data_IF_413785993878
#
_entry.id   IF_413785993878
#
_cell.length_a   1.000
_cell.length_b   1.000
_cell.length_c   1.000
_cell.angle_alpha   90.00
_cell.angle_beta   90.00
_cell.angle_gamma   90.00
#
_symmetry.space_group_name_H-M   'P 1'
#
loop_
_entity.id
_entity.type
_entity.pdbx_description
1 polymer ?
#
# COMPACT_ATOMS: atom_id res chain seq x y z
N UNK A 1 -3.07 8.23 7.56
CA UNK A 1 -3.06 8.84 9.62
C UNK A 1 -4.37 8.42 10.10
N UNK A 2 -5.87 8.72 9.53
CA UNK A 2 -6.56 8.24 10.77
C UNK A 2 -7.09 6.85 11.16
N UNK A 3 -6.92 6.25 10.12
CA UNK A 3 -7.01 4.63 10.69
C UNK A 3 -6.22 4.68 11.93
N UNK A 4 -4.70 4.55 11.55
CA UNK A 4 -3.82 4.44 13.15
C UNK A 4 -3.77 5.47 14.63
N UNK A 5 -4.83 6.72 14.52
CA UNK A 5 -5.14 7.22 15.22
C UNK A 5 -6.45 6.21 15.88
N UNK A 6 -7.18 5.96 15.06
CA UNK A 6 -8.21 5.03 15.39
C UNK A 6 -8.27 3.79 16.01
N UNK A 7 -7.02 3.03 15.53
CA UNK A 7 -6.40 2.06 16.07
C UNK A 7 -5.75 2.65 17.98
N UNK A 8 -5.21 3.26 17.48
CA UNK A 8 -4.53 3.88 19.28
C UNK A 8 -5.34 4.09 20.21
N UNK A 9 -6.45 4.80 19.53
CA UNK A 9 -7.88 5.07 20.59
C UNK A 9 -8.69 3.82 20.87
N UNK A 10 -8.40 2.69 20.28
CA UNK A 10 -9.43 1.42 20.55
C UNK A 10 -8.52 0.72 21.47
N UNK A 11 -7.31 1.22 21.72
CA UNK A 11 -6.34 -0.17 22.98
C UNK A 11 -6.92 0.49 24.07
N UNK A 12 -7.11 -0.29 25.08
CA UNK A 12 -7.91 -0.26 26.79
C UNK A 12 -7.17 0.32 27.39
N UNK A 13 -7.28 1.64 28.12
CA UNK A 13 -6.68 2.37 28.62
C UNK A 13 -6.34 1.39 30.08
N UNK A 14 -6.83 0.38 30.17
CA UNK A 14 -6.23 0.16 31.89
C UNK A 14 -5.10 -0.95 31.63
N UNK A 15 -4.44 -1.23 30.34
CA UNK A 15 -3.55 -1.69 30.15
C UNK A 15 -2.21 -1.11 30.41
N UNK A 16 -2.58 0.16 29.74
CA UNK A 16 -1.42 1.54 29.87
C UNK A 16 -1.46 2.21 31.77
N UNK A 17 -2.25 1.77 32.54
CA UNK A 17 -2.55 2.17 33.77
C UNK A 17 -1.90 0.50 34.51
N UNK A 18 -2.10 -0.70 34.07
CA UNK A 18 -1.39 -1.52 34.80
C UNK A 18 0.28 -1.80 35.03
N UNK A 19 0.34 -1.65 33.30
CA UNK A 19 1.76 -0.90 33.09
C UNK A 19 2.62 -0.01 33.67
N UNK A 20 1.89 1.38 33.98
CA UNK A 20 2.67 2.22 34.59
C UNK A 20 2.78 2.06 36.48
N UNK A 21 1.78 0.61 37.00
CA UNK A 21 1.83 0.41 38.38
C UNK A 21 3.25 -0.39 38.70
N UNK A 22 3.35 -1.27 37.30
CA UNK A 22 4.48 -1.91 37.20
C UNK A 22 5.75 -1.34 37.10
N UNK A 23 5.84 -0.31 37.24
CA UNK A 23 6.58 0.94 36.45
C UNK A 23 7.56 0.62 35.33
N UNK A 24 6.80 0.49 34.52
CA UNK A 24 7.05 0.45 32.99
C UNK A 24 7.22 2.10 32.96
N UNK A 25 8.20 2.58 31.49
CA UNK A 25 8.53 3.88 31.42
C UNK A 25 7.33 3.76 30.10
N UNK A 26 7.20 5.26 29.64
CA UNK A 26 6.27 5.40 28.49
C UNK A 26 6.95 4.33 27.20
N UNK A 27 8.53 4.54 26.82
CA UNK A 27 9.17 4.08 25.84
C UNK A 27 8.76 2.80 26.05
N UNK A 28 8.49 1.62 27.04
CA UNK A 28 8.47 0.63 27.27
C UNK A 28 7.11 0.25 26.72
N UNK A 29 6.26 0.79 27.61
CA UNK A 29 4.78 1.00 27.05
C UNK A 29 3.80 1.06 25.31
N UNK A 30 5.21 2.16 24.70
CA UNK A 30 4.70 1.98 23.54
C UNK A 30 5.91 1.08 22.75
N UNK A 31 6.56 0.60 23.14
CA UNK A 31 7.12 -1.01 22.23
C UNK A 31 6.44 -2.14 22.97
N UNK A 32 5.92 -2.36 23.79
CA UNK A 32 5.99 -3.55 24.41
C UNK A 32 4.09 -3.92 24.57
N UNK A 33 3.28 -2.61 24.12
CA UNK A 33 1.93 -2.60 24.37
C UNK A 33 1.23 -2.27 23.05
N UNK A 34 1.52 -1.21 23.38
CA UNK A 34 0.75 -0.08 21.82
C UNK A 34 1.74 -0.86 20.32
N UNK A 35 2.85 -1.11 19.90
CA UNK A 35 3.21 -1.30 18.53
C UNK A 35 2.73 -2.83 18.70
N UNK A 36 2.39 -3.73 19.33
CA UNK A 36 1.96 -5.45 19.42
C UNK A 36 0.56 -5.28 18.71
N UNK A 37 -0.11 -4.59 20.03
CA UNK A 37 -1.46 -4.44 19.61
C UNK A 37 -1.78 -3.53 17.90
N UNK A 38 -1.13 -2.65 17.91
CA UNK A 38 -1.34 -1.94 15.98
C UNK A 38 -0.69 -2.87 15.20
N UNK A 39 -0.18 -3.64 15.25
CA UNK A 39 0.59 -4.47 14.33
C UNK A 39 -0.63 -4.98 13.24
N UNK A 40 -1.90 -5.72 13.51
CA UNK A 40 -2.70 -5.78 12.43
C UNK A 40 -3.33 -5.01 11.78
N UNK A 41 -3.42 -3.70 11.98
CA UNK A 41 -3.40 -2.02 11.55
C UNK A 41 -3.11 -2.08 10.67
N UNK A 42 -1.32 -1.66 11.13
CA UNK A 42 -0.41 -1.21 10.27
C UNK A 42 -0.04 -2.25 9.03
N UNK A 43 -0.28 -3.60 9.21
CA UNK A 43 -0.44 -4.63 8.16
C UNK A 43 -1.76 -4.45 6.82
N UNK A 44 -2.67 -4.06 7.60
CA UNK A 44 -3.83 -3.54 6.82
C UNK A 44 -3.33 -2.57 6.10
N UNK A 45 -2.96 -1.45 6.51
CA UNK A 45 -2.75 0.00 6.20
C UNK A 45 -1.39 0.16 5.11
N UNK A 46 -0.65 -0.32 5.25
CA UNK A 46 0.81 -1.18 4.55
C UNK A 46 0.26 -1.82 3.22
N UNK A 47 -0.67 -2.99 3.56
CA UNK A 47 -1.23 -3.53 1.92
C UNK A 47 -2.01 -2.48 1.51
N UNK A 48 -3.26 -1.63 1.45
CA UNK A 48 -4.04 -0.85 1.12
C UNK A 48 -3.46 0.10 0.47
N UNK A 49 -2.07 0.64 1.38
CA UNK A 49 -1.58 1.90 0.52
C UNK A 49 -0.42 1.48 -0.86
N UNK A 50 0.11 0.21 -0.45
CA UNK A 50 1.18 -0.56 -1.47
C UNK A 50 -0.12 -0.65 -2.78
N UNK A 51 -1.34 -1.18 -2.81
CA UNK A 51 -2.25 -1.40 -3.94
C UNK A 51 -2.80 -0.16 -4.36
N UNK A 52 -3.43 0.92 -3.40
CA UNK A 52 -3.85 2.38 -3.49
C UNK A 52 -2.73 3.18 -4.66
N UNK A 53 -1.40 2.84 -4.20
CA UNK A 53 -0.29 3.29 -4.69
C UNK A 53 -0.07 2.72 -6.30
N UNK A 54 -0.08 1.55 -6.95
CA UNK A 54 0.19 0.83 -7.39
C UNK A 54 -1.27 0.90 -8.89
N UNK A 55 -2.55 1.34 -8.34
CA UNK A 55 -3.64 1.87 -8.75
C UNK A 55 -3.70 3.35 -9.61
N UNK A 56 -2.73 4.02 -8.44
CA UNK A 56 -3.09 5.43 -8.95
C UNK A 56 -3.29 5.82 -10.58
N UNK A 57 -4.42 6.72 -10.54
CA UNK A 57 -4.81 7.07 -12.08
C UNK A 57 -4.83 8.51 -11.68
N UNK A 58 -5.39 9.49 -11.49
CA UNK A 58 -6.54 10.48 -10.99
C UNK A 58 -5.42 11.89 -11.29
N UNK A 59 -4.22 11.52 -9.84
CA UNK A 59 -3.33 12.49 -9.98
C UNK A 59 -2.22 12.34 -10.80
N UNK A 60 -1.80 11.90 -11.57
CA UNK A 60 -1.00 12.02 -12.66
C UNK A 60 -1.63 12.54 -13.90
N UNK A 61 -2.79 11.65 -14.21
CA UNK A 61 -3.71 11.95 -15.06
C UNK A 61 -3.83 13.28 -15.26
N UNK A 62 -4.52 13.76 -13.73
CA UNK A 62 -4.99 15.21 -13.88
C UNK A 62 -3.88 16.66 -13.84
N UNK A 63 -3.10 16.26 -13.36
CA UNK A 63 -1.74 17.22 -12.89
C UNK A 63 -0.86 17.30 -14.32
N UNK A 64 -0.63 16.01 -14.93
CA UNK A 64 0.33 16.52 -15.67
C UNK A 64 0.25 15.26 -17.02
N UNK A 65 -0.83 14.68 -17.18
CA UNK A 65 -1.51 13.76 -18.33
C UNK A 65 -0.18 12.82 -18.48
N UNK A 66 0.80 12.60 -17.69
CA UNK A 66 2.29 11.28 -17.90
C UNK A 66 3.37 11.77 -18.02
N UNK A 67 3.12 13.47 -18.67
CA UNK A 67 4.37 14.01 -18.72
C UNK A 67 5.25 14.74 -17.89
N UNK A 68 6.74 14.56 -17.82
CA UNK A 68 7.29 14.94 -19.37
C UNK A 68 7.85 13.63 -20.05
N UNK A 69 7.95 14.11 -20.58
CA UNK A 69 8.42 12.90 -22.04
C UNK A 69 9.89 12.92 -21.88
N UNK A 70 10.56 11.36 -21.86
CA UNK A 70 11.90 11.40 -21.50
C UNK A 70 12.46 10.07 -22.08
N UNK A 71 13.35 10.62 -22.94
CA UNK A 71 14.15 9.70 -23.60
C UNK A 71 14.81 8.13 -23.02
N UNK A 72 14.20 7.15 -22.97
CA UNK A 72 14.67 6.24 -22.63
C UNK A 72 15.37 4.87 -23.55
N UNK A 73 16.69 4.56 -23.19
CA UNK A 73 16.95 3.33 -24.37
C UNK A 73 16.59 3.43 -25.73
N UNK A 74 16.49 5.01 -26.22
CA UNK A 74 16.31 5.35 -27.37
C UNK A 74 14.77 5.57 -27.93
N UNK A 75 13.61 5.05 -27.11
CA UNK A 75 12.42 5.25 -27.35
C UNK A 75 11.59 6.89 -26.52
N UNK A 76 10.98 7.29 -26.47
CA UNK A 76 10.17 8.56 -26.24
C UNK A 76 9.31 8.11 -25.13
N UNK A 77 9.44 8.27 -23.75
CA UNK A 77 8.50 7.79 -22.72
C UNK A 77 8.06 8.87 -21.81
N UNK A 78 6.87 8.34 -21.64
CA UNK A 78 5.86 9.48 -20.52
C UNK A 78 6.77 8.73 -19.25
N UNK A 79 7.05 9.99 -18.64
CA UNK A 79 7.66 9.52 -17.33
C UNK A 79 7.13 9.43 -16.05
N UNK A 80 5.95 9.60 -16.17
CA UNK A 80 4.72 9.99 -15.08
C UNK A 80 3.53 9.04 -15.19
N UNK A 81 4.07 8.02 -16.59
CA UNK A 81 2.71 7.23 -17.11
C UNK A 81 2.63 6.36 -15.81
N UNK A 82 1.39 5.50 -15.11
CA UNK A 82 0.85 4.71 -14.61
C UNK A 82 0.48 3.23 -15.76
N UNK A 83 0.94 2.05 -15.18
CA UNK A 83 -0.12 1.23 -15.84
C UNK A 83 -1.67 1.46 -15.73
N UNK A 84 -2.42 1.81 -14.96
CA UNK A 84 -3.59 2.24 -14.95
C UNK A 84 -4.01 3.52 -15.97
N UNK A 85 -3.09 4.43 -16.56
CA UNK A 85 -3.53 5.46 -17.11
C UNK A 85 -2.57 4.93 -18.65
N UNK A 86 -2.32 3.63 -18.68
CA UNK A 86 -1.76 2.68 -20.29
C UNK A 86 -3.08 1.89 -20.70
N UNK A 87 -3.78 1.44 -19.77
CA UNK A 87 -4.67 0.56 -19.69
C UNK A 87 -6.45 1.67 -20.22
N UNK A 88 -6.09 2.64 -19.51
CA UNK A 88 -7.47 3.37 -19.83
C UNK A 88 -6.93 4.14 -21.23
N UNK A 89 -5.93 4.21 -21.65
CA UNK A 89 -4.68 5.06 -23.52
C UNK A 89 -5.79 3.58 -24.26
N UNK A 90 -5.46 2.79 -24.07
CA UNK A 90 -5.72 1.72 -25.01
C UNK A 90 -7.04 1.51 -24.82
N UNK A 91 -7.86 1.67 -24.14
CA UNK A 91 -9.38 1.62 -23.98
C UNK A 91 -10.37 2.06 -25.07
N UNK A 92 -9.73 3.88 -24.91
CA UNK A 92 -10.04 5.35 -24.95
C UNK A 92 -9.81 5.50 -26.09
N UNK A 93 -8.53 5.01 -26.64
CA UNK A 93 -7.85 5.92 -27.59
C UNK A 93 -8.51 5.87 -29.19
N UNK A 94 -9.32 5.65 -29.39
CA UNK A 94 -10.47 5.62 -31.13
C UNK A 94 -9.82 4.92 -31.53
N UNK A 95 -9.67 5.11 -32.83
CA UNK A 95 -9.38 4.52 -34.29
C UNK A 95 -8.31 3.50 -33.59
N UNK A 96 -6.92 3.88 -32.60
CA UNK A 96 -6.54 2.68 -32.29
C UNK A 96 -6.31 1.86 -31.03
N UNK A 97 -7.90 1.91 -30.35
CA UNK A 97 -8.58 1.27 -29.33
C UNK A 97 -7.79 -0.44 -29.63
N UNK A 98 -7.07 -0.50 -28.54
CA UNK A 98 -6.76 -2.20 -28.44
C UNK A 98 -6.93 -2.89 -27.29
N UNK A 99 -7.84 -3.39 -27.26
CA UNK A 99 -8.37 -4.62 -25.88
C UNK A 99 -7.94 -5.14 -25.39
N UNK A 100 -6.84 -5.77 -26.24
CA UNK A 100 -6.12 -6.64 -26.26
C UNK A 100 -5.36 -6.58 -25.25
N UNK A 101 -4.01 -5.17 -25.65
CA UNK A 101 -3.14 -4.79 -24.83
C UNK A 101 -3.75 -4.10 -23.81
N UNK A 102 -4.76 -4.10 -23.59
CA UNK A 102 -5.67 -3.09 -22.29
C UNK A 102 -5.73 -4.35 -21.30
N UNK A 103 -6.65 -5.69 -21.96
CA UNK A 103 -6.07 -6.55 -21.08
C UNK A 103 -5.44 -7.32 -20.44
N UNK A 104 -4.69 -7.62 -21.55
CA UNK A 104 -3.06 -7.86 -20.88
C UNK A 104 -2.14 -7.10 -19.91
N UNK A 105 -1.87 -5.85 -19.82
CA UNK A 105 -1.81 -4.56 -19.03
C UNK A 105 -2.65 -4.86 -17.61
N UNK A 106 -3.99 -5.10 -17.65
CA UNK A 106 -4.71 -5.59 -16.40
C UNK A 106 -4.65 -6.87 -15.50
N UNK A 107 -3.98 -7.54 -16.53
CA UNK A 107 -4.16 -9.21 -15.75
C UNK A 107 -2.63 -9.31 -14.73
N UNK A 108 -1.38 -8.55 -15.99
CA UNK A 108 -0.06 -8.38 -15.47
C UNK A 108 -0.35 -7.29 -14.14
N UNK A 109 -0.97 -6.32 -13.83
CA UNK A 109 -1.10 -5.36 -12.32
C UNK A 109 -1.66 -6.09 -11.80
N UNK A 110 -2.90 -6.69 -12.01
CA UNK A 110 -3.49 -7.74 -11.17
C UNK A 110 -2.64 -8.67 -10.64
N UNK A 111 -1.96 -9.66 -11.34
CA UNK A 111 -0.60 -10.26 -10.76
C UNK A 111 0.51 -10.13 -10.14
N UNK A 112 0.92 -8.79 -10.18
CA UNK A 112 2.14 -8.06 -9.64
C UNK A 112 1.14 -7.26 -8.17
N UNK A 113 -0.01 -7.17 -8.15
CA UNK A 113 -0.61 -6.48 -7.19
C UNK A 113 -0.62 -7.63 -6.10
N UNK A 114 -0.93 -9.13 -6.81
CA UNK A 114 -1.40 -10.23 -6.08
C UNK A 114 -0.13 -10.35 -5.24
N UNK A 115 0.64 -10.55 -5.86
CA UNK A 115 2.24 -11.13 -5.68
C UNK A 115 2.52 -10.04 -4.53
N UNK A 116 2.85 -8.69 -4.36
CA UNK A 116 3.25 -7.67 -3.58
C UNK A 116 2.25 -8.52 -2.57
N UNK A 117 0.93 -8.02 -2.40
CA UNK A 117 0.03 -8.35 -1.34
C UNK A 117 0.25 -10.22 -0.61
N UNK A 118 0.46 -10.55 -1.16
CA UNK A 118 0.72 -12.06 -0.26
C UNK A 118 2.54 -11.98 0.37
N UNK A 119 3.36 -11.01 -0.39
CA UNK A 119 4.44 -11.03 0.40
C UNK A 119 4.30 -10.35 1.28
N UNK A 120 3.93 -8.96 1.50
CA UNK A 120 3.31 -8.47 2.55
C UNK A 120 2.88 -9.27 4.29
N UNK A 121 1.60 -9.90 3.21
CA UNK A 121 1.25 -10.72 4.13
C UNK A 121 2.15 -11.87 4.65
N UNK A 122 2.59 -12.74 4.36
CA UNK A 122 3.48 -13.73 4.63
C UNK A 122 4.62 -12.74 5.38
N UNK A 123 5.38 -11.63 5.20
CA UNK A 123 6.29 -11.07 6.19
C UNK A 123 5.91 -10.74 7.66
N UNK A 124 4.57 -10.27 7.96
CA UNK A 124 3.78 -9.64 8.19
C UNK A 124 3.68 -10.97 9.36
N UNK A 125 2.67 -11.83 8.69
CA UNK A 125 1.81 -13.51 9.19
C UNK A 125 3.57 -13.99 10.21
N UNK A 126 4.41 -14.10 9.89
CA UNK A 126 5.60 -15.40 10.07
C UNK A 126 5.85 -14.71 11.70
N UNK A 127 6.06 -12.99 12.12
CA UNK A 127 6.14 -12.46 13.02
C UNK A 127 5.01 -12.44 14.32
N UNK A 128 3.74 -12.69 13.99
CA UNK A 128 2.81 -12.79 14.93
C UNK A 128 2.90 -14.10 15.82
N UNK A 129 3.10 -15.33 15.02
CA UNK A 129 3.35 -16.97 15.70
C UNK A 129 4.29 -17.16 16.79
N UNK A 130 5.62 -15.63 16.51
CA UNK A 130 6.73 -16.35 17.42
C UNK A 130 6.57 -15.48 18.67
N UNK A 131 5.50 -14.86 18.83
CA UNK A 131 4.86 -13.86 20.03
C UNK A 131 4.29 -14.48 20.98
N UNK A 132 3.36 -15.71 20.48
CA UNK A 132 1.88 -16.64 21.16
C UNK A 132 3.02 -17.49 21.51
N UNK A 133 4.17 -18.34 22.00
CA UNK A 133 5.05 -19.04 22.30
C UNK A 133 5.48 -18.87 23.71
#
# INVERSE_FOLDING_TARGET
>A
MIVLCAGILGINPSLYEAASVDGATSKQQFFKITLPLLKPILQYTLVTSAIGGLQMYDIPQLFNEGNPVVRVGGSDVNSTTTVVMLIKKYVSAGPTQDYGKAAAYSVMLFAFTLIISLLFYKLTSEKTEKQGK
#
